data_IF_230444840174
#
_entry.id   IF_230444840174
#
_cell.length_a   1.000
_cell.length_b   1.000
_cell.length_c   1.000
_cell.angle_alpha   90.00
_cell.angle_beta   90.00
_cell.angle_gamma   90.00
#
_symmetry.space_group_name_H-M   'P 1'
#
loop_
_entity.id
_entity.type
_entity.pdbx_description
1 polymer ?
#
# COMPACT_ATOMS: atom_id res chain seq x y z
N UNK A 1 -41.26 -3.54 37.47
CA UNK A 1 -39.91 -3.32 36.80
C UNK A 1 -39.33 -4.36 36.49
N UNK A 2 -39.30 -5.86 37.70
CA UNK A 2 -37.90 -6.21 37.17
C UNK A 2 -38.06 -7.06 35.54
N UNK A 3 -39.01 -7.51 35.02
CA UNK A 3 -39.08 -8.25 33.35
C UNK A 3 -38.78 -7.00 32.52
N UNK A 4 -38.93 -5.29 32.75
CA UNK A 4 -38.39 -4.38 31.73
C UNK A 4 -36.78 -4.22 32.03
N UNK A 5 -36.29 -4.55 32.91
CA UNK A 5 -34.58 -4.14 33.21
C UNK A 5 -34.03 -5.63 32.37
N UNK A 6 -34.98 -6.69 32.52
CA UNK A 6 -33.93 -7.85 31.67
C UNK A 6 -34.43 -7.93 30.14
N UNK A 7 -35.31 -7.45 29.75
CA UNK A 7 -35.58 -6.86 28.29
C UNK A 7 -34.38 -5.99 27.56
N UNK A 8 -34.48 -4.44 28.40
CA UNK A 8 -33.38 -3.66 28.43
C UNK A 8 -31.70 -4.39 28.20
N UNK A 9 -31.29 -5.10 28.91
CA UNK A 9 -30.17 -5.99 29.51
C UNK A 9 -29.99 -6.66 28.12
N UNK A 10 -30.73 -7.58 27.73
CA UNK A 10 -30.34 -8.45 26.63
C UNK A 10 -30.79 -8.07 25.62
N UNK A 11 -31.47 -6.67 25.08
CA UNK A 11 -31.33 -6.01 23.90
C UNK A 11 -30.01 -5.34 23.61
N UNK A 12 -29.49 -4.63 24.78
CA UNK A 12 -28.08 -4.17 24.74
C UNK A 12 -26.79 -4.85 24.82
N UNK A 13 -27.09 -6.39 24.84
CA UNK A 13 -26.24 -7.51 24.59
C UNK A 13 -26.31 -8.13 23.63
N UNK A 14 -27.04 -7.87 22.78
CA UNK A 14 -26.98 -8.23 21.17
C UNK A 14 -26.28 -6.69 20.59
N UNK A 15 -26.42 -5.75 20.36
CA UNK A 15 -26.07 -4.78 19.89
C UNK A 15 -23.84 -4.50 20.22
N UNK A 16 -23.91 -4.85 21.33
CA UNK A 16 -22.32 -4.70 21.15
C UNK A 16 -21.71 -5.85 20.55
N UNK A 17 -22.11 -7.11 20.53
CA UNK A 17 -21.83 -8.17 19.61
C UNK A 17 -21.52 -8.12 18.08
N UNK A 18 -22.52 -6.99 17.42
CA UNK A 18 -22.29 -6.95 16.04
C UNK A 18 -21.07 -5.99 15.68
N UNK A 19 -20.47 -4.79 16.47
CA UNK A 19 -19.64 -3.90 16.17
C UNK A 19 -18.40 -4.05 15.97
N UNK A 20 -17.78 -5.17 16.42
CA UNK A 20 -16.41 -5.71 15.94
C UNK A 20 -15.87 -6.32 15.24
N UNK A 21 -16.72 -7.07 14.26
CA UNK A 21 -16.48 -7.79 13.85
C UNK A 21 -15.53 -7.59 12.41
N UNK A 22 -15.10 -6.29 11.89
CA UNK A 22 -14.53 -6.35 10.57
C UNK A 22 -13.52 -5.23 10.39
N UNK A 23 -12.69 -4.51 11.96
CA UNK A 23 -11.63 -4.11 11.83
C UNK A 23 -10.08 -4.39 11.58
N UNK A 24 -10.38 -5.90 11.89
CA UNK A 24 -9.18 -6.05 10.93
C UNK A 24 -9.25 -5.68 9.92
N UNK A 25 -9.78 -6.44 9.00
CA UNK A 25 -10.24 -6.30 7.33
C UNK A 25 -10.45 -4.92 7.30
N UNK A 26 -10.60 -3.81 7.38
CA UNK A 26 -10.72 -2.56 7.56
C UNK A 26 -9.12 -1.85 7.18
N UNK A 27 -8.33 -2.56 8.75
CA UNK A 27 -7.19 -1.72 8.46
C UNK A 27 -6.00 -2.71 7.67
N UNK A 28 -6.46 -3.84 7.57
CA UNK A 28 -5.61 -3.96 5.92
C UNK A 28 -6.12 -3.47 4.79
N UNK A 29 -7.13 -3.60 4.46
CA UNK A 29 -7.60 -2.76 3.53
C UNK A 29 -7.03 -1.06 3.31
N UNK A 30 -6.85 -0.17 4.62
CA UNK A 30 -6.31 0.87 4.55
C UNK A 30 -4.65 0.61 4.05
N UNK A 31 -3.99 -0.08 4.93
CA UNK A 31 -2.46 -0.65 4.33
C UNK A 31 -2.64 -0.82 3.41
N UNK A 32 -3.28 -1.68 2.49
CA UNK A 32 -3.04 -2.01 0.65
C UNK A 32 -3.03 -1.15 0.06
N UNK A 33 -4.53 0.08 0.55
CA UNK A 33 -4.29 1.37 -0.12
C UNK A 33 -2.89 2.29 0.06
N UNK A 34 -2.56 2.66 1.13
CA UNK A 34 -0.65 3.09 1.02
C UNK A 34 0.04 2.29 0.54
N UNK A 35 0.27 1.17 0.38
CA UNK A 35 0.83 0.29 -0.64
C UNK A 35 0.33 0.66 -2.22
N UNK A 36 -0.74 0.96 -2.17
CA UNK A 36 -1.02 1.37 -3.99
C UNK A 36 -0.43 2.59 -3.89
N UNK A 37 -0.53 3.55 -2.75
CA UNK A 37 -0.04 4.72 -3.36
C UNK A 37 1.70 4.92 -3.02
N UNK A 38 2.16 3.93 -2.65
CA UNK A 38 3.45 3.95 -2.64
C UNK A 38 4.21 3.57 -4.13
N UNK A 39 3.45 2.22 -4.33
CA UNK A 39 3.86 1.69 -5.79
C UNK A 39 3.44 2.63 -7.00
N UNK A 40 2.46 3.71 -7.07
CA UNK A 40 2.53 4.43 -7.88
C UNK A 40 3.23 5.74 -7.95
N UNK A 41 3.99 5.94 -6.49
CA UNK A 41 4.88 7.07 -6.25
C UNK A 41 5.83 6.74 -6.96
N UNK A 42 6.48 5.19 -6.67
CA UNK A 42 7.56 5.05 -7.03
C UNK A 42 7.64 4.72 -8.19
N UNK A 43 7.05 4.56 -9.38
CA UNK A 43 6.25 4.28 -10.65
C UNK A 43 6.89 5.52 -11.15
N UNK A 44 6.38 6.70 -10.52
CA UNK A 44 5.86 7.71 -10.89
C UNK A 44 7.49 8.57 -10.75
N UNK A 45 8.39 8.10 -9.67
CA UNK A 45 9.62 8.30 -9.47
C UNK A 45 10.79 8.26 -10.94
N UNK A 46 10.39 6.81 -11.03
CA UNK A 46 11.16 6.01 -12.01
C UNK A 46 11.08 6.85 -13.29
N UNK A 47 9.82 6.99 -13.76
CA UNK A 47 9.43 7.25 -14.93
C UNK A 47 10.07 9.15 -14.69
N UNK A 48 9.71 9.78 -13.91
CA UNK A 48 10.89 11.06 -13.90
C UNK A 48 11.97 10.84 -13.84
N UNK A 49 12.72 10.13 -13.30
CA UNK A 49 14.04 10.37 -13.23
C UNK A 49 14.67 9.30 -15.08
N UNK A 50 13.35 8.52 -15.84
CA UNK A 50 14.30 8.28 -17.19
C UNK A 50 14.30 9.24 -17.60
N UNK A 51 13.00 10.38 -17.60
CA UNK A 51 12.95 11.52 -18.38
C UNK A 51 14.47 12.46 -18.08
N UNK A 52 14.41 12.43 -17.54
CA UNK A 52 15.82 13.46 -17.33
C UNK A 52 17.29 13.35 -17.33
N UNK A 53 17.28 11.75 -17.34
CA UNK A 53 18.60 10.76 -17.36
C UNK A 53 18.71 10.31 -19.06
N UNK A 54 19.61 10.71 -19.84
CA UNK A 54 20.36 9.47 -21.04
C UNK A 54 20.05 7.84 -20.80
N UNK A 55 20.60 7.75 -19.68
CA UNK A 55 20.85 6.12 -19.20
C UNK A 55 19.29 5.91 -18.30
N UNK A 56 18.28 5.54 -19.06
CA UNK A 56 17.34 4.96 -18.20
C UNK A 56 17.50 4.05 -17.39
N UNK A 57 16.95 3.66 -15.93
CA UNK A 57 17.08 2.90 -14.93
C UNK A 57 16.11 1.45 -15.61
N UNK A 58 17.47 0.04 -15.79
CA UNK A 58 16.62 -1.09 -16.14
C UNK A 58 15.76 -1.98 -14.96
N UNK A 59 17.10 -1.94 -14.26
CA UNK A 59 17.01 -2.26 -12.96
C UNK A 59 16.73 -1.52 -11.72
N UNK A 60 15.65 -1.97 -10.79
CA UNK A 60 15.37 -1.33 -9.91
C UNK A 60 15.14 -1.88 -8.50
N UNK A 61 15.30 -1.34 -7.39
CA UNK A 61 15.58 -1.86 -6.01
C UNK A 61 15.23 -0.61 -5.11
N UNK A 62 14.95 -1.32 -3.69
CA UNK A 62 13.62 -0.59 -3.23
C UNK A 62 14.52 0.34 -2.77
N UNK A 63 16.43 -0.38 -2.29
CA UNK A 63 17.28 0.88 -1.40
C UNK A 63 17.68 1.98 -2.27
N UNK A 64 17.65 2.39 -3.92
CA UNK A 64 17.03 3.78 -4.33
C UNK A 64 15.73 4.33 -4.12
N UNK A 65 15.05 4.22 -3.13
CA UNK A 65 13.72 5.08 -2.51
C UNK A 65 14.01 5.23 -0.95
N UNK A 66 15.10 5.17 -0.30
CA UNK A 66 15.45 4.99 1.26
C UNK A 66 16.25 6.34 1.01
N UNK A 67 16.78 6.78 2.21
CA UNK A 67 17.17 7.89 2.76
C UNK A 67 18.91 7.47 2.08
N UNK A 68 19.29 8.80 1.32
CA UNK A 68 20.57 8.55 0.32
C UNK A 68 20.44 7.67 -0.43
N UNK A 69 19.69 7.00 -1.04
CA UNK A 69 18.86 6.67 -2.45
C UNK A 69 18.98 7.40 -3.50
N UNK A 70 18.76 6.29 -5.09
CA UNK A 70 19.33 7.81 -5.94
C UNK A 70 18.47 8.19 -6.23
N UNK A 71 16.49 8.48 -5.76
CA UNK A 71 15.58 9.10 -5.76
C UNK A 71 16.02 9.97 -4.53
N UNK A 72 16.52 9.98 -3.84
CA UNK A 72 16.74 11.28 -3.21
C UNK A 72 17.93 12.28 -3.22
N UNK A 73 18.90 11.56 -4.05
CA UNK A 73 20.07 11.85 -4.98
C UNK A 73 19.58 13.09 -5.78
N UNK A 74 18.69 12.36 -6.60
CA UNK A 74 18.20 13.02 -7.87
C UNK A 74 17.18 13.77 -7.69
N UNK A 75 16.82 14.46 -6.63
CA UNK A 75 15.85 15.32 -5.88
C UNK A 75 14.33 15.16 -7.03
N UNK A 76 14.07 13.73 -6.96
CA UNK A 76 12.55 13.36 -7.59
C UNK A 76 12.01 12.85 -6.44
N UNK A 77 12.71 12.53 -4.98
CA UNK A 77 11.69 12.06 -3.92
C UNK A 77 12.61 13.18 -2.59
N UNK A 78 11.78 13.64 -1.83
CA UNK A 78 11.50 14.99 -0.49
C UNK A 78 12.08 13.92 0.27
N UNK A 79 11.58 12.76 0.67
CA UNK A 79 11.57 11.63 1.77
C UNK A 79 11.40 10.34 1.31
N UNK A 80 11.73 9.69 1.91
CA UNK A 80 11.49 7.94 1.67
C UNK A 80 10.64 7.22 1.56
N UNK A 81 10.52 6.17 1.15
CA UNK A 81 9.23 5.38 0.83
C UNK A 81 8.81 4.87 2.48
N UNK A 82 7.91 4.94 3.19
CA UNK A 82 7.71 3.91 4.00
C UNK A 82 6.68 2.56 4.12
N UNK A 83 7.27 1.81 4.65
CA UNK A 83 6.38 0.88 4.81
C UNK A 83 5.17 0.89 5.52
N UNK A 84 4.26 0.51 4.98
CA UNK A 84 2.67 1.09 5.37
C UNK A 84 2.37 -0.37 7.17
N UNK A 85 3.39 -1.49 6.90
CA UNK A 85 3.38 -2.54 8.27
C UNK A 85 5.13 -3.43 7.99
N UNK A 86 5.62 -3.49 8.84
CA UNK A 86 6.47 -4.68 8.84
C UNK A 86 6.81 -6.28 7.70
N UNK A 87 5.30 -6.34 7.37
CA UNK A 87 5.00 -7.18 6.60
C UNK A 87 5.25 -6.68 5.36
N UNK A 88 5.41 -5.42 5.12
CA UNK A 88 5.12 -5.14 3.53
C UNK A 88 7.02 -5.03 3.59
N UNK A 89 7.12 -5.14 2.00
CA UNK A 89 8.47 -5.31 0.96
C UNK A 89 8.05 -4.91 -0.17
N UNK A 90 8.79 -4.38 -1.14
CA UNK A 90 8.24 -4.23 -2.28
C UNK A 90 9.64 -5.02 -3.29
N UNK A 91 8.78 -5.74 -4.38
CA UNK A 91 9.63 -6.19 -4.98
C UNK A 91 9.50 -5.48 -6.82
N UNK A 92 10.91 -5.85 -7.67
CA UNK A 92 10.83 -4.73 -9.13
C UNK A 92 10.86 -6.08 -9.77
N UNK A 93 10.31 -6.16 -10.75
CA UNK A 93 10.27 -7.11 -11.53
C UNK A 93 10.16 -6.55 -13.35
N UNK A 94 11.02 -6.95 -14.50
CA UNK A 94 10.49 -6.46 -15.57
C UNK A 94 11.84 -5.33 -15.80
N UNK A 95 11.29 -4.94 -16.82
CA UNK A 95 12.74 -3.67 -17.37
C UNK A 95 12.02 -2.53 -17.29
N UNK A 96 12.50 -1.55 -16.55
CA UNK A 96 11.56 -0.13 -16.14
C UNK A 96 12.35 0.65 -17.14
N UNK A 97 13.12 0.76 -17.85
CA UNK A 97 13.61 1.46 -19.26
C UNK A 97 12.59 1.23 -20.01
N UNK A 98 11.34 0.25 -20.20
CA UNK A 98 10.35 -0.02 -21.54
C UNK A 98 9.36 0.35 -20.54
N UNK A 99 8.76 1.28 -21.55
CA UNK A 99 6.88 1.58 -21.51
C UNK A 99 5.95 0.05 -21.00
N UNK A 100 5.63 -0.12 -19.84
CA UNK A 100 4.69 -1.11 -19.30
C UNK A 100 5.09 -2.20 -18.85
N UNK A 101 6.86 -2.57 -18.80
CA UNK A 101 7.42 -3.54 -18.69
C UNK A 101 7.61 -3.66 -17.25
N UNK A 102 7.85 -2.67 -16.29
CA UNK A 102 8.71 -2.92 -14.93
C UNK A 102 7.05 -2.86 -13.74
N UNK A 103 7.08 -3.83 -12.92
CA UNK A 103 6.28 -3.85 -12.22
C UNK A 103 6.66 -3.72 -10.83
N UNK A 104 5.82 -3.52 -9.99
CA UNK A 104 6.19 -3.05 -8.76
C UNK A 104 5.24 -3.77 -8.00
N UNK A 105 5.28 -4.92 -6.65
CA UNK A 105 4.67 -5.72 -6.14
C UNK A 105 5.36 -5.65 -4.88
N UNK A 106 4.02 -5.61 -3.92
CA UNK A 106 4.20 -5.60 -2.35
C UNK A 106 4.27 -7.62 -1.90
N UNK A 107 5.21 -7.71 -0.71
CA UNK A 107 4.81 -9.35 -0.64
C UNK A 107 4.03 -9.58 0.40
N UNK A 108 2.92 -8.55 1.04
CA UNK A 108 2.14 -8.80 1.15
C UNK A 108 1.00 -8.41 0.66
N UNK A 109 1.07 -7.57 -0.02
CA UNK A 109 -0.01 -7.23 -0.63
C UNK A 109 -0.48 -7.30 -2.27
N UNK A 110 0.78 -7.78 -2.56
CA UNK A 110 1.01 -7.97 -4.03
C UNK A 110 0.93 -7.13 -5.29
N UNK A 111 0.50 -7.10 -5.98
CA UNK A 111 0.61 -5.83 -7.12
C UNK A 111 -0.99 -4.69 -7.42
N UNK A 112 -0.85 -3.73 -7.87
CA UNK A 112 -2.07 -3.03 -7.72
C UNK A 112 -3.09 -3.16 -8.07
N UNK A 113 -3.01 -3.99 -9.22
CA UNK A 113 -4.24 -5.02 -9.55
C UNK A 113 -4.85 -5.82 -8.73
N UNK A 114 -3.82 -6.80 -8.13
CA UNK A 114 -4.50 -7.60 -7.35
C UNK A 114 -5.14 -6.93 -5.90
N UNK A 115 -4.54 -5.81 -5.78
CA UNK A 115 -5.10 -4.97 -4.27
C UNK A 115 -6.64 -4.29 -4.99
N UNK A 116 -6.84 -3.58 -5.87
CA UNK A 116 -7.84 -3.47 -6.95
C UNK A 116 -9.15 -4.48 -6.68
N UNK A 117 -8.75 -5.84 -6.63
CA UNK A 117 -9.35 -6.82 -7.15
C UNK A 117 -9.65 -7.68 -6.02
N UNK A 118 -8.68 -7.61 -4.73
CA UNK A 118 -9.43 -7.60 -3.29
C UNK A 118 -10.58 -6.75 -2.62
N UNK A 119 -9.76 -5.41 -2.92
CA UNK A 119 -10.44 -4.36 -2.21
C UNK A 119 -11.16 -3.47 -3.14
N UNK A 120 -12.42 -3.54 -4.32
CA UNK A 120 -12.71 -3.01 -5.04
C UNK A 120 -12.95 -0.97 -4.45
N UNK A 121 -12.79 -0.71 -4.63
CA UNK A 121 -13.25 1.32 -4.79
C UNK A 121 -14.86 0.84 -5.45
N UNK A 122 -15.53 1.79 -4.19
CA UNK A 122 -17.11 2.05 -4.42
C UNK A 122 -17.26 2.94 -5.09
#
# INVERSE_FOLDING_TARGET
MRAFILVFVCLLGVSFASGCCNAAQKRDEAYARACVANMRLMTGAIEFYNMDHPEMLKNVDFSMFQDGGLMMKSSVLKQPIQLPTDKCSYSFTGNFAEVDAGVISCAAHRTIKEIDEKYPRK
#
